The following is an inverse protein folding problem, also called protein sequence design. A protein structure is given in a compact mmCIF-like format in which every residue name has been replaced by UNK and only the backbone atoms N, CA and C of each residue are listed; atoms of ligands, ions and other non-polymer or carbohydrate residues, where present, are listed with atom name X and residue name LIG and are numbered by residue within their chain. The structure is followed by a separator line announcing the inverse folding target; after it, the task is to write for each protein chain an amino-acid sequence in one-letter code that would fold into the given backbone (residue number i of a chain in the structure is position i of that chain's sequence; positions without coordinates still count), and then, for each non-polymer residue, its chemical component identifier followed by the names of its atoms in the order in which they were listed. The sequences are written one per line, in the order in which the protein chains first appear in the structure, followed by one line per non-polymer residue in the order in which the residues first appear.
data_IF_137199325463
#
_entry.id   IF_137199325463
#
_cell.length_a   1.000
_cell.length_b   1.000
_cell.length_c   1.000
_cell.angle_alpha   90.00
_cell.angle_beta   90.00
_cell.angle_gamma   90.00
#
_symmetry.space_group_name_H-M   'P 1'
#
loop_
_entity.id
_entity.type
_entity.pdbx_description
1 polymer ?
#
# COMPACT_ATOMS: atom_id res chain seq x y z
N UNK A 1 -2.97 -1.10 -28.75
CA UNK A 1 -3.75 -1.05 -27.43
C UNK A 1 -3.36 0.71 -26.89
N UNK A 2 -4.71 1.02 -27.10
CA UNK A 2 -4.76 2.64 -26.84
C UNK A 2 -4.21 2.55 -25.39
N UNK A 3 -2.79 3.58 -25.67
CA UNK A 3 -2.70 4.21 -23.87
C UNK A 3 -3.54 4.78 -23.41
N UNK A 4 -4.25 4.49 -22.55
CA UNK A 4 -5.09 5.03 -21.60
C UNK A 4 -4.87 6.57 -20.91
N UNK A 5 -3.67 7.29 -21.70
CA UNK A 5 -3.39 8.56 -20.75
C UNK A 5 -3.98 8.96 -20.13
N UNK A 6 -5.04 8.99 -19.69
CA UNK A 6 -5.63 9.94 -18.69
C UNK A 6 -6.77 9.83 -17.17
N UNK A 7 -5.76 8.62 -16.95
CA UNK A 7 -5.93 7.91 -15.45
C UNK A 7 -5.44 8.81 -14.71
N UNK A 8 -6.14 9.57 -13.71
CA UNK A 8 -5.79 11.06 -13.01
C UNK A 8 -4.71 9.74 -11.97
N UNK A 9 -3.50 10.40 -11.48
CA UNK A 9 -2.26 10.41 -11.06
C UNK A 9 -2.48 10.07 -9.35
N UNK A 10 -2.05 8.65 -8.72
CA UNK A 10 -2.63 8.41 -7.15
C UNK A 10 -2.57 10.02 -6.57
N UNK A 11 -1.58 10.49 -6.49
CA UNK A 11 -1.63 12.15 -5.61
C UNK A 11 -1.99 13.02 -6.12
N UNK A 12 -2.83 13.64 -6.90
CA UNK A 12 -3.61 14.53 -7.39
C UNK A 12 -4.56 15.34 -6.65
N UNK A 13 -5.12 14.39 -5.56
CA UNK A 13 -6.49 14.90 -4.76
C UNK A 13 -5.37 15.58 -3.70
N UNK A 14 -6.00 16.44 -2.71
CA UNK A 14 -5.48 16.93 -1.60
C UNK A 14 -5.14 15.88 -0.35
N UNK A 15 -6.68 15.09 -0.20
CA UNK A 15 -6.44 13.82 0.85
C UNK A 15 -7.24 12.68 -0.01
N UNK A 16 -6.00 11.53 0.53
CA UNK A 16 -6.43 10.17 -0.18
C UNK A 16 -6.46 8.88 0.71
N UNK A 17 -7.65 8.15 0.96
CA UNK A 17 -7.80 6.90 1.25
C UNK A 17 -8.08 6.02 0.04
N UNK A 18 -6.34 4.89 0.70
CA UNK A 18 -6.61 3.98 -0.23
C UNK A 18 -7.49 2.90 0.82
N UNK A 19 -8.30 2.23 -0.03
CA UNK A 19 -8.42 1.11 0.54
C UNK A 19 -8.33 -0.06 -0.80
N UNK A 20 -7.69 -1.31 -0.01
CA UNK A 20 -6.91 -2.26 -1.10
C UNK A 20 -7.87 -2.81 -2.21
N UNK A 21 -9.12 -2.10 -2.44
CA UNK A 21 -10.08 -2.36 -3.36
C UNK A 21 -10.72 -1.37 -4.27
N UNK A 22 -9.58 -0.45 -4.85
CA UNK A 22 -10.14 0.41 -5.62
C UNK A 22 -9.90 0.67 -6.82
N UNK A 23 -10.71 -0.30 -7.67
CA UNK A 23 -10.83 -0.33 -9.34
C UNK A 23 -9.48 -1.34 -9.69
N UNK A 24 -9.59 -0.92 -10.94
CA UNK A 24 -8.50 -1.99 -11.73
C UNK A 24 -7.37 -1.03 -12.21
N UNK A 25 -8.11 0.25 -12.05
CA UNK A 25 -6.85 1.68 -12.37
C UNK A 25 -6.63 2.51 -11.27
N UNK A 26 -6.51 1.84 -9.74
CA UNK A 26 -6.16 2.60 -8.49
C UNK A 26 -5.28 1.42 -7.42
N UNK A 27 -5.18 0.55 -8.50
CA UNK A 27 -3.99 -0.60 -7.69
C UNK A 27 -2.38 -0.23 -7.11
N UNK A 28 -2.45 -0.49 -6.04
CA UNK A 28 -0.75 -0.15 -5.57
C UNK A 28 -0.42 -1.22 -5.00
N UNK A 29 1.23 -1.78 -5.55
CA UNK A 29 1.16 -2.62 -5.22
C UNK A 29 2.62 -2.60 -4.13
N UNK A 30 2.53 -2.99 -3.03
CA UNK A 30 3.26 -2.98 -1.96
C UNK A 30 4.52 -4.45 -2.20
N UNK A 31 6.06 -3.61 -2.15
CA UNK A 31 7.40 -4.65 -2.87
C UNK A 31 8.40 -4.47 -2.16
N UNK A 32 9.06 -5.40 -2.52
CA UNK A 32 10.46 -4.66 -1.92
C UNK A 32 11.33 -5.23 -2.96
N UNK A 33 12.20 -4.62 -3.97
CA UNK A 33 12.70 -4.68 -4.88
C UNK A 33 14.38 -4.52 -4.49
N UNK A 34 15.00 -5.58 -5.17
CA UNK A 34 16.05 -6.44 -4.88
C UNK A 34 17.33 -5.90 -5.48
N UNK A 35 17.20 -5.46 -6.60
CA UNK A 35 18.28 -4.44 -7.76
C UNK A 35 17.60 -4.10 -8.32
N UNK A 36 18.56 -3.01 -8.90
CA UNK A 36 18.52 -1.55 -9.47
C UNK A 36 17.36 -2.03 -11.18
N UNK A 37 18.37 -3.57 -11.48
CA UNK A 37 16.97 -4.19 -12.64
C UNK A 37 16.00 -4.59 -12.60
N UNK A 38 16.02 -5.42 -11.53
CA UNK A 38 14.62 -5.50 -11.01
C UNK A 38 13.47 -4.92 -11.39
N UNK A 39 13.90 -3.60 -10.24
CA UNK A 39 12.79 -2.81 -10.27
C UNK A 39 12.07 -2.46 -11.68
N UNK A 40 13.18 -2.17 -12.28
CA UNK A 40 13.40 -1.30 -14.24
C UNK A 40 12.25 -2.21 -14.51
N UNK A 41 12.41 -3.63 -14.13
CA UNK A 41 11.41 -4.64 -14.91
C UNK A 41 10.32 -4.73 -14.49
N UNK A 42 10.12 -4.19 -12.98
CA UNK A 42 8.81 -4.54 -12.20
C UNK A 42 7.66 -3.18 -12.57
N UNK A 43 8.51 -2.25 -12.90
CA UNK A 43 7.76 -1.05 -13.30
C UNK A 43 7.21 -0.94 -14.72
N UNK A 44 8.18 -1.90 -16.44
CA UNK A 44 7.16 -1.99 -17.33
C UNK A 44 6.25 -3.01 -17.05
N UNK A 45 6.69 -3.83 -16.22
CA UNK A 45 5.46 -4.86 -15.72
C UNK A 45 4.30 -4.60 -15.56
N UNK A 46 4.12 -3.86 -14.56
CA UNK A 46 3.09 -3.02 -13.54
C UNK A 46 2.47 -2.44 -14.18
N UNK A 47 3.13 -1.60 -15.09
CA UNK A 47 2.53 -0.37 -15.87
C UNK A 47 1.25 -1.01 -17.20
N UNK A 48 2.12 -2.16 -17.86
CA UNK A 48 1.55 -2.99 -19.14
C UNK A 48 0.49 -3.60 -18.27
N UNK A 49 0.21 -3.60 -17.41
CA UNK A 49 -0.81 -4.61 -16.22
C UNK A 49 -1.57 -3.86 -15.31
N UNK A 50 -1.54 -2.13 -15.92
CA UNK A 50 -2.66 -1.57 -15.66
C UNK A 50 -2.65 -1.19 -14.02
N UNK A 51 -1.41 -0.92 -13.43
CA UNK A 51 -1.33 -1.06 -11.78
C UNK A 51 -1.14 0.22 -11.83
N UNK A 52 -1.48 0.84 -11.09
CA UNK A 52 -1.27 2.96 -10.94
C UNK A 52 0.02 2.75 -10.10
N UNK A 53 1.03 2.03 -9.19
CA UNK A 53 1.68 2.59 -8.51
C UNK A 53 2.49 1.18 -7.89
N UNK A 54 3.59 1.33 -7.64
CA UNK A 54 4.50 0.71 -6.48
C UNK A 54 4.72 1.30 -5.24
N UNK A 55 4.93 0.79 -4.18
CA UNK A 55 5.48 0.88 -2.57
C UNK A 55 6.91 0.08 -2.54
N UNK A 56 7.96 0.59 -2.01
CA UNK A 56 9.13 -0.20 -2.16
C UNK A 56 9.63 0.29 -0.85
N UNK A 57 10.12 -0.32 -0.34
CA UNK A 57 11.06 -0.28 1.04
C UNK A 57 12.30 -0.74 1.32
N UNK A 58 13.06 -0.34 2.31
CA UNK A 58 14.44 -0.29 2.61
C UNK A 58 15.11 -1.26 3.29
N UNK A 59 14.33 -2.38 3.67
CA UNK A 59 14.82 -3.59 4.24
C UNK A 59 15.76 -4.30 3.90
N UNK A 60 16.43 -5.16 4.77
CA UNK A 60 17.41 -6.08 4.19
C UNK A 60 17.14 -7.63 3.87
N UNK A 61 17.22 -8.62 3.51
CA UNK A 61 16.93 -10.01 3.38
C UNK A 61 16.89 -10.58 4.08
N UNK A 62 15.72 -11.98 4.76
CA UNK A 62 14.56 -11.48 4.24
C UNK A 62 13.53 -10.57 4.50
N UNK A 63 12.52 -10.04 3.53
CA UNK A 63 11.24 -9.35 3.74
C UNK A 63 10.63 -9.85 5.48
N UNK A 64 10.88 -8.78 6.52
CA UNK A 64 10.45 -9.01 7.17
C UNK A 64 8.63 -8.37 7.88
N UNK A 65 7.63 -8.91 7.96
CA UNK A 65 6.74 -8.00 8.57
C UNK A 65 7.40 -6.68 9.74
N UNK A 66 6.56 -5.40 9.22
CA UNK A 66 6.65 -4.45 10.02
C UNK A 66 5.78 -4.25 11.30
N UNK A 67 5.31 -5.22 11.48
CA UNK A 67 4.50 -5.57 13.14
C UNK A 67 5.09 -6.76 13.49
N UNK A 68 6.06 -7.86 13.21
CA UNK A 68 6.84 -8.83 13.50
C UNK A 68 7.49 -8.25 14.83
N UNK A 69 7.50 -8.64 15.97
CA UNK A 69 8.26 -8.02 17.67
C UNK A 69 9.42 -9.07 17.67
N UNK A 70 10.15 -8.57 17.56
CA UNK A 70 11.29 -8.66 18.10
C UNK A 70 12.65 -7.70 18.35
N UNK A 71 13.43 -7.98 19.17
CA UNK A 71 14.36 -7.01 20.19
C UNK A 71 16.19 -6.60 19.22
N UNK A 72 15.87 -7.35 18.31
CA UNK A 72 16.98 -7.02 17.35
C UNK A 72 16.83 -5.98 16.59
N UNK A 73 17.77 -5.09 16.67
CA UNK A 73 17.74 -4.04 15.35
C UNK A 73 17.84 -4.50 13.95
N UNK A 74 16.42 -4.04 13.06
CA UNK A 74 16.47 -4.63 12.18
C UNK A 74 17.71 -3.95 10.96
N UNK A 75 18.74 -4.50 10.48
CA UNK A 75 19.16 -4.06 9.22
C UNK A 75 18.42 -3.46 7.98
N UNK A 76 18.47 -1.93 7.80
CA UNK A 76 18.70 -1.34 6.04
C UNK A 76 19.17 -1.71 5.54
N UNK A 77 19.01 -1.44 3.75
CA UNK A 77 19.66 -1.73 3.32
C UNK A 77 20.80 0.03 3.42
N UNK A 78 21.78 0.11 2.41
CA UNK A 78 22.24 1.94 2.24
C UNK A 78 21.39 2.56 1.90
N UNK A 79 21.59 3.82 2.56
CA UNK A 79 20.56 4.82 1.88
C UNK A 79 21.00 4.90 0.18
N UNK A 80 22.07 4.88 -0.43
CA UNK A 80 22.58 5.34 -1.59
C UNK A 80 21.71 3.90 -2.43
N UNK A 81 21.37 3.15 -2.15
CA UNK A 81 21.39 1.59 -2.26
C UNK A 81 19.33 1.84 -2.93
N UNK A 82 18.84 2.58 -1.85
CA UNK A 82 17.51 2.67 -2.46
C UNK A 82 17.00 4.00 -3.32
N UNK A 83 18.35 4.57 -3.22
CA UNK A 83 18.42 5.77 -3.76
C UNK A 83 18.88 5.42 -5.66
N UNK A 84 19.25 4.59 -5.23
CA UNK A 84 19.79 3.57 -7.02
C UNK A 84 18.55 3.18 -7.46
N UNK A 85 17.58 2.50 -6.82
CA UNK A 85 16.33 1.65 -7.26
C UNK A 85 15.85 3.07 -7.60
N UNK A 86 15.32 3.91 -6.83
CA UNK A 86 14.39 4.94 -7.02
C UNK A 86 14.48 5.16 -8.54
N UNK A 87 15.95 6.08 -8.79
CA UNK A 87 16.38 6.49 -10.29
C UNK A 87 16.15 5.48 -10.83
N UNK A 88 16.65 4.42 -10.91
CA UNK A 88 16.33 3.39 -11.92
C UNK A 88 14.69 3.29 -12.13
N UNK A 89 14.00 3.28 -11.40
CA UNK A 89 12.23 2.78 -11.33
C UNK A 89 11.99 4.41 -12.00
N UNK A 90 12.22 5.49 -12.02
CA UNK A 90 11.90 6.51 -12.56
C UNK A 90 12.78 6.88 -14.12
N UNK A 91 13.68 6.19 -14.15
CA UNK A 91 14.27 6.18 -15.70
C UNK A 91 13.44 4.85 -16.44
N UNK A 92 13.46 3.90 -15.94
CA UNK A 92 12.19 2.88 -17.01
C UNK A 92 10.97 3.18 -16.59
N UNK A 93 10.00 4.27 -15.78
CA UNK A 93 8.71 4.76 -16.28
C UNK A 93 8.38 5.27 -17.79
N UNK A 94 7.50 4.45 -18.44
CA UNK A 94 6.84 5.31 -19.51
C UNK A 94 5.44 6.24 -19.23
N UNK A 95 5.10 5.71 -18.13
CA UNK A 95 3.52 6.43 -17.80
C UNK A 95 3.55 7.52 -16.35
N UNK A 96 3.73 8.79 -16.70
CA UNK A 96 3.72 9.77 -16.13
C UNK A 96 2.78 9.59 -14.94
N UNK A 97 1.90 8.84 -15.15
CA UNK A 97 0.32 9.07 -14.16
C UNK A 97 1.02 8.09 -13.30
N UNK A 98 1.78 6.80 -13.20
CA UNK A 98 2.62 5.67 -12.33
C UNK A 98 3.38 6.41 -11.19
N UNK A 99 3.09 5.91 -9.76
CA UNK A 99 3.61 6.62 -8.97
C UNK A 99 4.68 5.43 -8.08
N UNK A 100 5.84 5.76 -7.72
CA UNK A 100 6.92 5.91 -7.24
C UNK A 100 6.79 5.76 -5.48
N UNK A 101 5.99 4.72 -4.45
CA UNK A 101 6.14 5.03 -3.71
C UNK A 101 7.37 4.78 -2.63
N UNK A 102 8.57 5.41 -1.90
CA UNK A 102 9.29 4.88 -1.09
C UNK A 102 9.37 5.00 0.15
N UNK A 103 9.33 3.43 0.61
CA UNK A 103 9.25 3.41 1.76
C UNK A 103 10.05 3.54 2.85
N UNK A 104 10.40 4.12 4.01
CA UNK A 104 11.27 4.65 4.78
C UNK A 104 10.89 3.26 6.78
N UNK A 105 12.08 2.73 6.33
CA UNK A 105 11.43 1.68 7.86
C UNK A 105 12.26 2.16 9.15
N UNK A 106 13.23 3.21 8.63
CA UNK A 106 13.75 3.64 9.82
C UNK A 106 13.18 3.77 11.39
N UNK A 107 12.19 4.54 11.16
CA UNK A 107 11.48 4.12 12.54
C UNK A 107 11.27 2.72 13.04
N UNK A 108 10.55 2.00 12.18
CA UNK A 108 9.83 0.42 12.39
C UNK A 108 11.41 -0.24 12.81
N UNK A 109 12.74 0.59 12.23
CA UNK A 109 13.85 -0.24 12.77
C UNK A 109 14.89 0.22 13.95
N UNK A 110 14.28 1.29 14.76
CA UNK A 110 14.72 1.76 15.64
C UNK A 110 16.30 2.36 15.31
N UNK A 111 16.29 3.11 14.22
CA UNK A 111 17.41 4.35 13.65
C UNK A 111 16.97 5.47 14.40
N UNK A 112 15.43 5.54 14.78
CA UNK A 112 15.11 6.93 15.25
C UNK A 112 15.23 7.99 13.61
N UNK A 113 14.34 9.24 14.82
CA UNK A 113 13.38 9.69 13.59
C UNK A 113 14.52 11.15 12.41
N UNK A 114 16.24 11.16 12.90
CA UNK A 114 17.27 12.07 11.85
C UNK A 114 17.53 10.84 10.53
N UNK A 115 17.54 9.57 10.90
CA UNK A 115 17.87 8.28 10.09
C UNK A 115 16.89 8.38 8.98
N UNK A 116 15.40 8.45 9.54
CA UNK A 116 14.35 7.80 8.81
C UNK A 116 14.08 10.05 7.90
N UNK A 117 14.54 11.09 8.12
CA UNK A 117 14.53 12.32 7.28
C UNK A 117 15.77 11.63 6.62
N UNK A 118 16.75 11.61 6.81
CA UNK A 118 18.36 11.48 5.71
C UNK A 118 17.82 10.40 4.81
N UNK A 119 17.08 9.20 4.75
CA UNK A 119 16.70 8.12 3.97
C UNK A 119 15.70 9.09 3.26
N UNK A 120 14.42 9.38 3.98
CA UNK A 120 13.16 10.29 2.93
C UNK A 120 13.58 11.25 2.35
N UNK A 121 14.53 12.05 2.35
CA UNK A 121 15.54 13.39 1.58
C UNK A 121 15.92 12.77 1.04
N UNK A 122 16.77 12.03 0.62
CA UNK A 122 17.42 10.72 -0.66
C UNK A 122 16.65 10.09 -1.06
N UNK A 123 15.64 9.77 -0.82
CA UNK A 123 14.82 9.00 -1.75
C UNK A 123 13.95 9.88 -2.37
N UNK A 124 13.70 11.05 -1.98
CA UNK A 124 12.59 12.37 -2.38
C UNK A 124 13.80 12.83 -4.16
N UNK A 125 14.99 13.21 -3.42
CA UNK A 125 15.70 13.69 -4.03
C UNK A 125 16.07 12.64 -5.67
N UNK A 126 16.38 11.40 -5.39
CA UNK A 126 16.14 10.71 -5.74
C UNK A 126 14.99 10.20 -7.08
N UNK A 127 14.13 11.00 -6.88
CA UNK A 127 12.63 11.06 -7.57
C UNK A 127 11.67 10.53 -7.15
N UNK A 128 11.50 9.99 -6.11
CA UNK A 128 10.12 9.15 -5.49
C UNK A 128 9.01 10.44 -5.52
N UNK A 129 7.85 9.66 -5.54
CA UNK A 129 6.68 10.81 -5.86
C UNK A 129 5.99 10.79 -4.50
N UNK A 130 6.22 10.26 -3.91
CA UNK A 130 5.77 9.41 -2.22
C UNK A 130 6.72 9.34 -1.78
N UNK A 131 7.17 9.67 -0.35
CA UNK A 131 7.68 8.85 1.32
C UNK A 131 6.27 8.24 1.67
N UNK A 132 6.31 7.39 1.82
CA UNK A 132 5.67 5.71 2.83
C UNK A 132 6.82 6.47 4.38
N UNK A 133 6.48 6.66 4.99
CA UNK A 133 6.74 6.55 7.07
C UNK A 133 6.11 5.86 7.65
N UNK A 134 6.26 5.23 8.37
CA UNK A 134 6.02 4.46 9.24
C UNK A 134 6.26 4.05 10.69
N UNK A 135 5.68 4.00 11.83
CA UNK A 135 6.02 3.88 12.98
C UNK A 135 5.25 2.60 13.54
N UNK A 136 5.88 1.90 15.14
CA UNK A 136 5.24 1.41 16.08
C UNK A 136 4.86 2.15 17.67
N UNK A 137 5.38 4.07 17.43
CA UNK A 137 4.81 4.38 18.63
C UNK A 137 3.21 4.62 18.15
N UNK A 138 3.10 4.38 19.46
CA UNK A 138 1.38 4.79 19.49
C UNK A 138 1.15 5.71 19.91
N UNK A 139 1.65 6.86 20.50
CA UNK A 139 1.90 8.08 20.82
C UNK A 139 1.88 9.19 19.54
N UNK A 140 2.49 8.62 18.61
CA UNK A 140 2.88 9.30 17.49
C UNK A 140 4.25 10.55 17.37
N UNK A 141 4.70 9.91 18.42
CA UNK A 141 5.71 11.21 18.64
C UNK A 141 7.04 11.42 17.28
N UNK A 142 6.90 10.16 17.41
CA UNK A 142 8.20 9.75 16.29
C UNK A 142 7.59 10.34 15.07
N UNK A 143 6.57 10.65 14.48
CA UNK A 143 5.92 10.72 13.15
C UNK A 143 5.76 12.52 13.39
N UNK A 144 5.60 13.01 14.55
CA UNK A 144 5.56 14.49 14.80
C UNK A 144 6.65 15.25 14.49
N UNK A 145 7.78 14.38 15.08
CA UNK A 145 8.92 14.73 14.95
C UNK A 145 9.33 14.60 13.81
N UNK A 146 9.37 13.85 12.78
CA UNK A 146 9.52 13.02 11.43
C UNK A 146 8.99 15.15 11.00
N UNK A 147 7.74 14.88 10.40
CA UNK A 147 6.83 15.91 10.09
C UNK A 147 7.74 17.18 10.44
N UNK A 148 7.55 17.63 11.77
CA UNK A 148 8.45 18.26 11.89
C UNK A 148 9.76 18.64 11.30
N UNK A 149 10.43 17.94 11.09
CA UNK A 149 11.75 18.28 10.49
C UNK A 149 12.02 18.18 8.86
N UNK A 150 10.71 17.63 8.10
CA UNK A 150 10.55 17.44 6.69
C UNK A 150 10.02 18.83 6.19
N UNK A 151 9.12 19.67 7.38
CA UNK A 151 8.62 20.79 7.09
C UNK A 151 9.77 22.05 7.32
N UNK A 152 10.42 21.70 8.19
CA UNK A 152 11.73 22.71 8.53
C UNK A 152 12.81 22.76 6.96
N UNK A 153 12.71 21.77 6.61
CA UNK A 153 13.77 21.46 5.47
C UNK A 153 12.81 22.01 4.02
N UNK A 154 11.84 22.65 4.27
CA UNK A 154 10.99 22.82 3.11
C UNK A 154 10.34 21.66 1.78
N UNK A 155 10.34 20.54 2.56
CA UNK A 155 10.09 19.27 1.49
C UNK A 155 8.87 19.33 1.28
N UNK A 156 8.55 19.15 -0.08
CA UNK A 156 6.83 19.14 -0.74
C UNK A 156 6.62 18.08 -1.45
N UNK A 157 7.32 16.63 -1.04
CA UNK A 157 7.49 15.31 -1.30
C UNK A 157 5.65 14.92 -0.63
N UNK A 158 5.30 14.38 -1.53
CA UNK A 158 4.00 13.81 -0.84
C UNK A 158 4.18 12.73 0.28
N UNK A 159 3.65 12.74 1.62
CA UNK A 159 4.14 11.85 2.40
C UNK A 159 2.85 10.33 2.69
N UNK A 160 3.09 9.64 2.91
CA UNK A 160 1.90 8.21 3.01
C UNK A 160 2.38 8.03 4.49
N UNK A 161 0.87 7.71 4.85
CA UNK A 161 0.93 6.79 6.39
C UNK A 161 0.27 5.23 5.97
N UNK A 162 0.11 4.92 7.41
CA UNK A 162 0.01 3.17 6.94
C UNK A 162 -0.43 3.22 8.68
N UNK A 163 -2.14 3.57 9.43
CA UNK A 163 -2.18 4.08 11.02
C UNK A 163 -2.35 2.44 11.80
N UNK A 164 -1.91 1.49 11.16
CA UNK A 164 -2.68 -0.05 11.79
C UNK A 164 -1.97 -0.14 13.32
N UNK A 165 -0.73 0.74 13.65
CA UNK A 165 -0.30 0.53 14.53
C UNK A 165 -0.15 1.73 15.72
N UNK A 166 -1.73 2.80 15.24
CA UNK A 166 -1.78 3.86 15.98
C UNK A 166 -3.01 4.45 15.50
N UNK A 167 -3.96 3.78 15.79
CA UNK A 167 -5.66 3.50 15.21
C UNK A 167 -6.05 5.02 15.67
N UNK A 168 -5.95 5.30 16.90
CA UNK A 168 -6.61 6.18 17.71
C UNK A 168 -6.32 7.91 16.38
N UNK A 169 -6.12 7.89 15.58
CA UNK A 169 -5.68 8.88 14.62
C UNK A 169 -6.79 9.04 13.45
N UNK A 170 -7.56 9.49 13.53
CA UNK A 170 -8.54 9.91 12.59
C UNK A 170 -7.88 10.49 11.11
N UNK A 171 -8.17 10.41 9.46
CA UNK A 171 -7.48 10.73 8.53
C UNK A 171 -7.69 12.36 8.85
N UNK A 172 -8.31 13.09 8.92
CA UNK A 172 -8.35 14.33 8.83
C UNK A 172 -7.37 14.81 9.94
N UNK A 173 -6.82 14.23 11.10
CA UNK A 173 -6.34 14.46 11.76
C UNK A 173 -4.55 14.59 11.38
N UNK A 174 -4.23 13.26 10.45
CA UNK A 174 -3.53 13.02 10.18
C UNK A 174 -3.22 14.10 8.51
N UNK A 175 -3.97 14.59 8.01
CA UNK A 175 -3.95 15.17 6.86
C UNK A 175 -3.67 16.60 7.30
N UNK A 176 -4.03 17.56 8.42
CA UNK A 176 -4.25 18.37 9.50
C UNK A 176 -2.36 18.66 9.45
N UNK A 177 -1.76 17.62 10.22
CA UNK A 177 -0.32 17.55 10.20
C UNK A 177 0.84 17.00 9.02
N UNK A 178 0.52 17.55 7.56
CA UNK A 178 0.82 17.37 6.18
C UNK A 178 0.68 15.90 5.92
N UNK A 179 0.36 15.08 6.16
CA UNK A 179 -0.15 13.74 5.33
C UNK A 179 -0.77 13.49 4.29
N UNK A 180 -0.75 13.06 3.41
CA UNK A 180 -1.55 13.31 2.21
C UNK A 180 -2.09 12.34 1.78
N UNK A 181 -1.36 11.08 1.66
CA UNK A 181 -2.41 9.71 1.50
C UNK A 181 -2.24 8.98 3.10
N UNK A 182 -3.50 8.36 3.18
CA UNK A 182 -3.81 6.97 4.28
C UNK A 182 -4.04 5.66 3.73
N UNK A 183 -3.37 4.63 3.96
CA UNK A 183 -3.61 3.45 3.80
C UNK A 183 -4.03 2.09 4.90
N UNK A 184 -5.33 1.89 4.75
CA UNK A 184 -5.94 0.84 5.88
C UNK A 184 -5.36 -0.30 5.35
N UNK A 185 -3.91 -0.96 5.37
CA UNK A 185 -3.73 -1.89 4.86
C UNK A 185 -3.82 -3.40 5.28
N UNK A 186 -4.52 -3.93 6.25
CA UNK A 186 -4.93 -4.69 6.66
C UNK A 186 -6.06 -5.18 7.59
N UNK A 187 -7.18 -3.81 7.48
CA UNK A 187 -8.25 -4.33 8.00
C UNK A 187 -9.26 -4.82 7.48
N UNK A 188 -9.77 -5.28 6.02
CA UNK A 188 -10.61 -6.24 5.44
C UNK A 188 -10.52 -7.64 5.73
N UNK A 189 -9.14 -7.91 5.80
CA UNK A 189 -8.74 -9.68 5.93
C UNK A 189 -8.77 -9.51 7.49
N UNK A 190 -8.44 -8.73 8.01
CA UNK A 190 -8.31 -8.77 9.84
C UNK A 190 -10.55 -9.15 9.77
N UNK A 191 -11.32 -8.08 9.23
CA UNK A 191 -12.99 -7.92 9.43
C UNK A 191 -13.14 -10.07 8.54
N UNK A 192 -12.47 -9.95 7.93
CA UNK A 192 -12.78 -11.77 6.97
C UNK A 192 -12.69 -12.83 8.03
N UNK A 193 -11.59 -12.68 8.41
CA UNK A 193 -10.79 -13.46 9.39
C UNK A 193 -12.09 -13.55 11.17
N UNK A 194 -12.41 -12.95 11.20
CA UNK A 194 -13.41 -12.78 12.71
C UNK A 194 -14.68 -12.92 12.20
N UNK A 195 -15.08 -12.53 10.93
CA UNK A 195 -16.34 -13.28 10.46
C UNK A 195 -16.68 -14.55 9.92
N UNK A 196 -15.26 -15.10 9.43
CA UNK A 196 -15.26 -16.55 9.68
C UNK A 196 -15.51 -17.47 10.18
N UNK A 197 -14.60 -16.95 11.79
CA UNK A 197 -14.49 -17.62 12.80
C UNK A 197 -15.67 -18.05 13.72
N UNK A 198 -16.54 -16.86 13.71
CA UNK A 198 -17.96 -16.83 13.73
C UNK A 198 -19.01 -17.29 13.22
N UNK A 199 -18.99 -17.45 11.76
CA UNK A 199 -20.02 -18.16 11.17
C UNK A 199 -19.66 -19.45 11.08
N UNK A 200 -18.39 -20.30 11.42
CA UNK A 200 -17.77 -21.86 11.97
C UNK A 200 -19.01 -21.65 12.89
N UNK A 201 -18.23 -20.89 13.89
CA UNK A 201 -18.97 -20.96 15.66
C UNK A 201 -20.43 -21.49 15.80
N UNK A 202 -20.95 -20.80 14.97
CA UNK A 202 -22.30 -20.74 15.10
C UNK A 202 -23.61 -22.14 14.11
N UNK A 203 -22.77 -22.04 13.23
CA UNK A 203 -22.66 -23.85 12.39
C UNK A 203 -22.67 -24.65 12.62
N UNK A 204 -20.92 -24.88 13.93
CA UNK A 204 -20.47 -25.82 14.44
C UNK A 204 -21.76 -26.06 16.29
N UNK A 205 -22.66 -25.06 16.29
CA UNK A 205 -23.59 -25.46 17.23
C UNK A 205 -24.31 -25.24 17.36
N UNK A 206 -25.11 -24.87 16.10
CA UNK A 206 -26.79 -24.96 15.31
C UNK A 206 -26.50 -26.39 14.67
N UNK A 207 -25.50 -26.40 14.15
CA UNK A 207 -25.49 -27.90 13.23
C UNK A 207 -26.83 -27.68 11.93
N UNK A 208 -26.95 -26.63 11.49
CA UNK A 208 -27.85 -25.93 10.61
C UNK A 208 -27.25 -24.78 9.97
N UNK A 209 -27.67 -24.94 8.44
CA UNK A 209 -26.72 -23.87 7.19
C UNK A 209 -27.58 -22.79 7.71
N UNK A 210 -28.89 -22.76 7.48
CA UNK A 210 -29.79 -21.74 7.55
C UNK A 210 -30.06 -20.58 9.16
N UNK A 211 -28.64 -20.90 10.05
CA UNK A 211 -28.46 -20.51 11.50
C UNK A 211 -27.62 -18.99 10.73
N UNK A 212 -27.00 -18.92 9.60
CA UNK A 212 -26.03 -18.07 9.48
C UNK A 212 -26.59 -16.84 8.62
N UNK A 213 -27.77 -17.23 7.41
CA UNK A 213 -28.22 -16.43 6.66
C UNK A 213 -28.47 -15.12 6.42
N UNK A 214 -28.96 -14.78 7.83
CA UNK A 214 -28.83 -13.42 8.50
C UNK A 214 -27.36 -12.22 8.58
N UNK A 215 -26.20 -12.82 8.37
CA UNK A 215 -25.04 -12.63 8.61
C UNK A 215 -24.45 -13.07 7.81
N UNK A 216 -24.45 -13.49 6.25
CA UNK A 216 -23.22 -13.67 5.69
C UNK A 216 -24.04 -13.26 3.73
N UNK A 217 -22.91 -12.99 3.20
CA UNK A 217 -23.58 -12.72 1.86
C UNK A 217 -24.27 -13.64 1.04
N UNK A 218 -25.21 -13.05 0.69
CA UNK A 218 -26.11 -14.09 -0.67
C UNK A 218 -25.42 -15.04 -1.51
N UNK A 219 -25.87 -16.14 -1.81
CA UNK A 219 -25.38 -16.91 -3.13
C UNK A 219 -25.32 -15.68 -4.22
N UNK A 220 -26.54 -15.28 -4.73
CA UNK A 220 -26.18 -14.63 -5.57
C UNK A 220 -25.55 -13.49 -5.65
N UNK A 221 -25.05 -12.44 -4.51
CA UNK A 221 -23.88 -11.57 -4.34
C UNK A 221 -23.36 -11.80 -4.94
N UNK A 222 -22.61 -13.38 -4.55
CA UNK A 222 -21.46 -13.91 -4.94
C UNK A 222 -21.04 -13.69 -6.39
N UNK A 223 -22.12 -14.22 -6.76
CA UNK A 223 -22.26 -14.82 -8.32
C UNK A 223 -22.12 -13.01 -8.92
N UNK A 224 -22.79 -12.30 -8.58
CA UNK A 224 -22.65 -10.52 -8.74
C UNK A 224 -20.81 -10.05 -9.03
N UNK A 225 -20.55 -10.73 -7.36
CA UNK A 225 -19.08 -10.31 -8.02
C UNK A 225 -18.03 -11.02 -8.30
N UNK A 226 -18.22 -12.42 -9.07
CA UNK A 226 -17.30 -12.42 -9.40
C UNK A 226 -17.70 -12.82 -11.33
N UNK A 227 -18.83 -12.25 -11.68
CA UNK A 227 -19.54 -12.03 -12.85
C UNK A 227 -19.41 -12.99 -13.57
N UNK A 228 -20.45 -13.88 -13.00
CA UNK A 228 -21.10 -15.14 -13.52
C UNK A 228 -22.06 -15.29 -14.79
N UNK A 229 -22.37 -13.86 -14.57
CA UNK A 229 -23.01 -14.06 -15.90
C UNK A 229 -22.23 -13.80 -17.38
N UNK A 230 -21.10 -13.13 -17.16
CA UNK A 230 -20.39 -13.19 -18.43
C UNK A 230 -20.16 -15.02 -18.84
N UNK A 231 -19.55 -15.45 -17.64
CA UNK A 231 -19.23 -16.63 -18.14
C UNK A 231 -19.96 -17.67 -18.23
N UNK A 232 -21.37 -17.23 -18.03
CA UNK A 232 -22.57 -18.32 -18.20
C UNK A 232 -22.92 -18.03 -20.26
N UNK A 233 -22.40 -16.93 -19.94
CA UNK A 233 -22.53 -16.20 -21.66
C UNK A 233 -22.06 -16.95 -22.99
N UNK A 234 -20.55 -17.02 -22.34
CA UNK A 234 -19.26 -17.47 -22.79
C UNK A 234 -19.49 -19.02 -23.11
N UNK A 235 -20.49 -20.21 -22.17
CA UNK A 235 -20.69 -21.68 -22.25
C UNK A 235 -21.92 -21.38 -22.99
N UNK A 236 -22.73 -20.72 -23.03
CA UNK A 236 -23.78 -20.72 -23.80
C UNK A 236 -23.79 -20.10 -25.60
N UNK A 237 -23.23 -19.25 -25.41
CA UNK A 237 -22.24 -19.07 -26.88
C UNK A 237 -21.01 -19.20 -26.52
N UNK A 238 -20.02 -19.84 -27.30
CA UNK A 238 -18.25 -20.16 -26.93
C UNK A 238 -17.75 -19.16 -28.31
N UNK A 239 -18.82 -19.09 -29.75
CA UNK A 239 -18.22 -18.47 -30.52
C UNK A 239 -18.89 -17.12 -30.64
N UNK A 240 -19.59 -16.34 -30.14
CA UNK A 240 -19.70 -14.97 -30.13
C UNK A 240 -20.27 -14.69 -31.51
N UNK A 241 -20.82 -15.03 -32.24
CA UNK A 241 -21.53 -15.32 -33.59
C UNK A 241 -23.12 -15.04 -33.44
#
# INVERSE_FOLDING_TARGET
MVSNRNSPNLLDRPLRILLVEDSKHDRLVFRRAFTKNQVSVEITEFERAGIAGICVEDNTFPKRNSLYEGEARRELIPVAEQARRVRAAKEAQEDDAFVFIARVEALIAKHGVEAAVERAVAYADAGADAILIHSRDKTLREIDDFLARWHDLGRTVPLVAVPTLFPDFTVEQQHEKGIQMIIFANHPMRAAVSAIEETLRTLQEERKAASVDGDISRVDHIFELVDTQAAIELEEDPTGE
#
